data_IF_081571099082
#
_entry.id   IF_081571099082
#
_cell.length_a   1.000
_cell.length_b   1.000
_cell.length_c   1.000
_cell.angle_alpha   90.00
_cell.angle_beta   90.00
_cell.angle_gamma   90.00
#
_symmetry.space_group_name_H-M   'P 1'
#
loop_
_entity.id
_entity.type
_entity.pdbx_description
1 polymer ?
2 non-polymer ?
3 water ?
#
# COMPACT_ATOMS: atom_id res chain seq x y z
N UNK A 3 12.14 -16.49 -14.72
CA UNK A 3 12.44 -16.20 -13.29
C UNK A 3 11.15 -16.09 -12.48
N UNK A 4 10.01 -16.25 -13.16
CA UNK A 4 8.71 -16.22 -12.51
C UNK A 4 8.14 -17.63 -12.48
N UNK A 5 7.33 -17.92 -11.47
CA UNK A 5 6.70 -19.23 -11.35
C UNK A 5 5.32 -19.10 -10.73
N UNK A 6 4.33 -19.75 -11.31
CA UNK A 6 3.01 -19.71 -10.72
C UNK A 6 3.15 -20.61 -9.49
N UNK A 7 2.58 -20.17 -8.38
CA UNK A 7 2.66 -20.93 -7.15
C UNK A 7 1.43 -21.79 -6.95
N UNK A 8 1.54 -22.79 -6.08
CA UNK A 8 0.43 -23.68 -5.79
C UNK A 8 -0.77 -22.93 -5.21
N UNK A 9 -1.91 -23.61 -5.19
CA UNK A 9 -3.14 -23.05 -4.66
C UNK A 9 -2.94 -22.73 -3.17
N UNK A 10 -2.28 -23.62 -2.44
CA UNK A 10 -2.06 -23.40 -1.01
C UNK A 10 -1.13 -22.23 -0.74
N UNK A 11 -0.13 -22.04 -1.59
CA UNK A 11 0.80 -20.93 -1.41
C UNK A 11 0.04 -19.62 -1.66
N UNK A 12 -0.75 -19.58 -2.73
CA UNK A 12 -1.52 -18.39 -3.07
C UNK A 12 -2.46 -18.02 -1.93
N UNK A 13 -3.15 -19.02 -1.39
CA UNK A 13 -4.09 -18.79 -0.31
C UNK A 13 -3.48 -17.98 0.82
N UNK A 14 -2.22 -18.23 1.15
CA UNK A 14 -1.57 -17.49 2.22
C UNK A 14 -1.53 -16.00 1.89
N UNK A 15 -1.23 -15.69 0.64
CA UNK A 15 -1.15 -14.30 0.22
C UNK A 15 -2.55 -13.68 0.18
N UNK A 16 -3.55 -14.45 -0.24
CA UNK A 16 -4.91 -13.92 -0.28
C UNK A 16 -5.36 -13.54 1.12
N UNK A 17 -5.06 -14.41 2.07
CA UNK A 17 -5.43 -14.19 3.46
C UNK A 17 -4.71 -12.99 4.04
N UNK A 18 -3.44 -12.81 3.69
CA UNK A 18 -2.70 -11.65 4.20
C UNK A 18 -3.33 -10.35 3.70
N UNK A 19 -3.68 -10.31 2.42
CA UNK A 19 -4.29 -9.13 1.84
C UNK A 19 -5.72 -8.91 2.33
N UNK A 20 -6.43 -10.00 2.64
CA UNK A 20 -7.80 -9.91 3.15
C UNK A 20 -7.82 -9.19 4.50
N UNK A 21 -6.68 -9.14 5.17
CA UNK A 21 -6.59 -8.46 6.45
C UNK A 21 -6.93 -6.99 6.29
N UNK A 22 -6.69 -6.46 5.09
CA UNK A 22 -6.95 -5.05 4.82
C UNK A 22 -8.16 -4.88 3.93
N UNK A 23 -8.91 -5.96 3.77
CA UNK A 23 -10.10 -5.92 2.94
C UNK A 23 -9.78 -5.94 1.45
N UNK A 24 -8.53 -6.26 1.09
CA UNK A 24 -8.13 -6.33 -0.31
C UNK A 24 -8.45 -7.77 -0.72
N UNK A 25 -9.46 -7.92 -1.57
CA UNK A 25 -9.93 -9.24 -1.99
C UNK A 25 -9.37 -9.80 -3.29
N UNK A 26 -8.44 -10.75 -3.19
CA UNK A 26 -7.87 -11.39 -4.38
C UNK A 26 -8.04 -12.90 -4.25
N UNK A 27 -8.96 -13.33 -3.41
CA UNK A 27 -9.22 -14.75 -3.21
C UNK A 27 -9.48 -15.41 -4.56
N UNK A 28 -8.81 -16.53 -4.82
CA UNK A 28 -9.00 -17.22 -6.08
C UNK A 28 -8.08 -16.81 -7.21
N UNK A 29 -7.37 -15.70 -7.06
CA UNK A 29 -6.46 -15.24 -8.11
C UNK A 29 -5.16 -16.06 -8.09
N UNK A 30 -4.74 -16.57 -9.24
CA UNK A 30 -3.50 -17.33 -9.27
C UNK A 30 -2.36 -16.34 -9.32
N UNK A 31 -1.25 -16.68 -8.68
CA UNK A 31 -0.11 -15.78 -8.60
C UNK A 31 1.22 -16.34 -9.10
N UNK A 32 2.06 -15.46 -9.65
CA UNK A 32 3.39 -15.84 -10.09
C UNK A 32 4.31 -15.12 -9.12
N UNK A 33 5.39 -15.77 -8.72
CA UNK A 33 6.32 -15.15 -7.79
C UNK A 33 7.67 -14.97 -8.45
N UNK A 34 8.39 -13.93 -8.05
CA UNK A 34 9.72 -13.65 -8.59
C UNK A 34 10.58 -13.11 -7.45
N UNK A 35 11.90 -13.23 -7.57
CA UNK A 35 12.78 -12.77 -6.50
C UNK A 35 13.92 -11.81 -6.88
N UNK A 36 14.57 -11.30 -5.84
CA UNK A 36 15.71 -10.39 -5.93
C UNK A 36 16.43 -10.61 -4.61
N UNK A 37 15.92 -11.58 -3.85
CA UNK A 37 16.44 -11.96 -2.53
C UNK A 37 16.59 -10.79 -1.57
N UNK A 38 16.09 -9.64 -2.00
CA UNK A 38 16.09 -8.43 -1.19
C UNK A 38 14.61 -8.13 -1.06
N UNK A 39 13.83 -8.90 -1.82
CA UNK A 39 12.38 -8.80 -1.87
C UNK A 39 11.86 -9.73 -2.96
N UNK A 40 10.61 -10.14 -2.82
CA UNK A 40 9.95 -11.01 -3.79
C UNK A 40 8.67 -10.29 -4.19
N UNK A 41 8.12 -10.64 -5.35
CA UNK A 41 6.89 -10.02 -5.79
C UNK A 41 5.94 -11.06 -6.33
N UNK A 42 4.65 -10.85 -6.07
CA UNK A 42 3.61 -11.74 -6.55
C UNK A 42 2.84 -10.98 -7.62
N UNK A 43 2.81 -11.55 -8.82
CA UNK A 43 2.16 -10.96 -9.98
C UNK A 43 0.80 -11.57 -10.27
N UNK A 44 -0.09 -10.73 -10.80
CA UNK A 44 -1.41 -11.16 -11.25
C UNK A 44 -1.47 -10.56 -12.65
N UNK A 45 -1.65 -11.41 -13.65
CA UNK A 45 -1.71 -10.93 -15.02
C UNK A 45 -0.55 -10.06 -15.47
N UNK A 46 0.68 -10.42 -15.12
CA UNK A 46 1.80 -9.62 -15.58
C UNK A 46 2.16 -8.36 -14.80
N UNK A 47 1.37 -8.02 -13.78
CA UNK A 47 1.68 -6.83 -12.98
C UNK A 47 2.01 -7.22 -11.54
N UNK A 48 2.99 -6.55 -10.92
CA UNK A 48 3.32 -6.89 -9.53
C UNK A 48 2.18 -6.42 -8.62
N UNK A 49 1.65 -7.33 -7.82
CA UNK A 49 0.53 -7.02 -6.93
C UNK A 49 0.84 -6.99 -5.44
N UNK A 50 1.77 -7.83 -5.00
CA UNK A 50 2.15 -7.86 -3.59
C UNK A 50 3.66 -7.99 -3.47
N UNK A 51 4.27 -7.13 -2.67
CA UNK A 51 5.71 -7.17 -2.47
C UNK A 51 6.03 -7.74 -1.10
N UNK A 52 7.07 -8.56 -1.04
CA UNK A 52 7.53 -9.13 0.21
C UNK A 52 8.84 -8.40 0.47
N UNK A 53 8.78 -7.33 1.25
CA UNK A 53 9.97 -6.54 1.57
C UNK A 53 9.86 -6.21 3.05
N UNK A 54 10.10 -7.21 3.88
CA UNK A 54 9.96 -7.02 5.32
C UNK A 54 8.57 -7.54 5.59
N UNK A 55 7.58 -6.70 5.34
CA UNK A 55 6.19 -7.09 5.51
C UNK A 55 5.64 -7.29 4.11
N UNK A 56 4.45 -7.87 4.00
CA UNK A 56 3.83 -8.04 2.70
C UNK A 56 3.13 -6.72 2.42
N UNK A 57 3.52 -6.09 1.32
CA UNK A 57 3.00 -4.79 0.91
C UNK A 57 2.23 -4.88 -0.40
N UNK A 58 0.98 -4.37 -0.43
CA UNK A 58 0.23 -4.43 -1.69
C UNK A 58 0.83 -3.36 -2.59
N UNK A 59 0.86 -3.58 -3.89
CA UNK A 59 1.41 -2.59 -4.80
C UNK A 59 0.33 -1.54 -5.05
N UNK A 60 0.71 -0.40 -5.60
CA UNK A 60 -0.28 0.61 -5.91
C UNK A 60 -1.22 0.07 -6.98
N UNK A 61 -0.74 -0.89 -7.79
CA UNK A 61 -1.60 -1.47 -8.82
C UNK A 61 -2.69 -2.30 -8.16
N UNK A 62 -2.31 -3.07 -7.14
CA UNK A 62 -3.29 -3.89 -6.45
C UNK A 62 -4.28 -2.98 -5.72
N UNK A 63 -3.79 -1.92 -5.09
CA UNK A 63 -4.67 -1.01 -4.38
C UNK A 63 -5.76 -0.45 -5.30
N UNK A 64 -5.42 -0.26 -6.57
CA UNK A 64 -6.38 0.30 -7.50
C UNK A 64 -7.21 -0.75 -8.21
N UNK A 65 -6.76 -2.00 -8.16
CA UNK A 65 -7.48 -3.11 -8.77
C UNK A 65 -8.51 -3.66 -7.76
N UNK A 66 -8.12 -3.74 -6.50
CA UNK A 66 -8.99 -4.24 -5.44
C UNK A 66 -8.79 -3.37 -4.21
N UNK A 67 -9.60 -2.31 -4.09
CA UNK A 67 -9.47 -1.37 -2.98
C UNK A 67 -9.50 -2.00 -1.60
N UNK A 68 -8.69 -1.47 -0.67
CA UNK A 68 -8.70 -2.01 0.69
C UNK A 68 -9.96 -1.41 1.31
N UNK A 69 -10.42 -1.96 2.43
CA UNK A 69 -11.62 -1.43 3.08
C UNK A 69 -11.29 -0.76 4.41
N UNK A 70 -10.02 -0.76 4.79
CA UNK A 70 -9.62 -0.11 6.04
C UNK A 70 -8.26 0.53 5.89
N UNK A 71 -7.92 1.39 6.84
CA UNK A 71 -6.65 2.08 6.90
C UNK A 71 -6.39 3.00 5.73
N UNK A 72 -7.46 3.60 5.22
CA UNK A 72 -7.34 4.51 4.10
C UNK A 72 -7.12 5.95 4.57
N UNK A 73 -6.26 6.66 3.84
CA UNK A 73 -5.94 8.04 4.15
C UNK A 73 -6.04 8.83 2.86
N UNK A 74 -6.85 9.88 2.87
CA UNK A 74 -7.04 10.71 1.70
C UNK A 74 -6.28 12.02 1.84
N UNK A 75 -5.49 12.35 0.82
CA UNK A 75 -4.69 13.57 0.85
C UNK A 75 -5.18 14.57 -0.20
N UNK A 76 -4.81 15.85 -0.03
CA UNK A 76 -5.27 16.86 -0.96
C UNK A 76 -4.40 16.97 -2.19
N UNK A 77 -4.82 17.82 -3.11
CA UNK A 77 -4.13 18.03 -4.37
C UNK A 77 -2.67 18.40 -4.19
N UNK A 78 -2.38 19.28 -3.23
CA UNK A 78 -1.02 19.70 -3.00
C UNK A 78 -0.07 18.61 -2.53
N UNK A 79 -0.58 17.66 -1.76
CA UNK A 79 0.26 16.58 -1.23
C UNK A 79 0.60 15.51 -2.27
N UNK A 80 -0.38 15.19 -3.11
CA UNK A 80 -0.25 14.15 -4.12
C UNK A 80 1.05 14.05 -4.92
N UNK A 81 1.48 15.13 -5.59
CA UNK A 81 2.72 15.06 -6.37
C UNK A 81 3.96 14.62 -5.57
N UNK A 82 4.06 15.05 -4.32
CA UNK A 82 5.22 14.68 -3.53
C UNK A 82 5.07 13.27 -2.97
N UNK A 83 3.84 12.89 -2.65
CA UNK A 83 3.62 11.54 -2.15
C UNK A 83 3.97 10.60 -3.31
N UNK A 84 3.63 11.00 -4.54
CA UNK A 84 3.94 10.18 -5.70
C UNK A 84 5.43 9.98 -5.86
N UNK A 85 6.22 10.84 -5.22
CA UNK A 85 7.67 10.75 -5.26
C UNK A 85 8.27 10.16 -3.99
N UNK A 86 7.43 9.64 -3.10
CA UNK A 86 7.93 9.02 -1.88
C UNK A 86 8.14 9.91 -0.66
N UNK A 87 7.71 11.16 -0.74
CA UNK A 87 7.83 12.07 0.38
C UNK A 87 7.04 11.56 1.57
N UNK A 88 7.46 11.91 2.79
CA UNK A 88 6.71 11.52 3.98
C UNK A 88 5.38 12.27 3.86
N UNK A 89 4.38 11.81 4.60
CA UNK A 89 3.07 12.44 4.56
C UNK A 89 2.86 13.27 5.82
N UNK A 90 2.60 14.56 5.64
CA UNK A 90 2.39 15.46 6.77
C UNK A 90 0.92 15.75 6.99
N UNK A 91 0.52 15.84 8.25
CA UNK A 91 -0.87 16.05 8.64
C UNK A 91 -1.66 17.14 7.92
N UNK A 92 -1.05 18.30 7.64
CA UNK A 92 -1.75 19.39 6.95
C UNK A 92 -2.32 18.99 5.59
N UNK A 93 -1.74 17.97 4.98
CA UNK A 93 -2.22 17.55 3.67
C UNK A 93 -3.25 16.43 3.71
N UNK A 94 -3.66 16.03 4.91
CA UNK A 94 -4.64 14.97 5.04
C UNK A 94 -6.07 15.50 5.09
N UNK A 95 -6.91 15.00 4.19
CA UNK A 95 -8.30 15.41 4.12
C UNK A 95 -9.17 14.56 5.05
N UNK A 96 -8.94 13.25 5.05
CA UNK A 96 -9.71 12.35 5.90
C UNK A 96 -8.96 11.04 6.04
N UNK A 97 -9.35 10.23 7.02
CA UNK A 97 -8.69 8.96 7.21
C UNK A 97 -9.53 8.07 8.12
N UNK A 98 -9.24 6.77 8.07
CA UNK A 98 -9.91 5.79 8.90
C UNK A 98 -9.64 6.19 10.36
N UNK A 99 -10.67 6.41 11.17
CA UNK A 99 -10.40 6.82 12.54
C UNK A 99 -9.88 5.72 13.44
N UNK A 100 -9.70 4.52 12.89
CA UNK A 100 -9.18 3.44 13.71
C UNK A 100 -7.67 3.29 13.52
N UNK A 101 -7.08 4.12 12.67
CA UNK A 101 -5.64 4.06 12.43
C UNK A 101 -4.82 4.46 13.66
N UNK A 102 -3.82 3.63 13.96
CA UNK A 102 -2.94 3.85 15.09
C UNK A 102 -1.50 3.82 14.61
N UNK A 103 -0.62 4.47 15.36
CA UNK A 103 0.79 4.50 15.03
C UNK A 103 1.26 3.07 14.79
N UNK A 104 1.94 2.84 13.67
CA UNK A 104 2.42 1.50 13.38
C UNK A 104 1.63 0.73 12.34
N UNK A 105 0.38 1.12 12.10
CA UNK A 105 -0.45 0.46 11.10
C UNK A 105 0.03 0.79 9.68
N UNK A 106 -0.22 -0.12 8.76
CA UNK A 106 0.11 0.13 7.36
C UNK A 106 -1.08 0.94 6.86
N UNK A 107 -0.83 2.01 6.11
CA UNK A 107 -1.92 2.81 5.58
C UNK A 107 -1.86 2.87 4.06
N UNK A 108 -3.01 3.12 3.46
CA UNK A 108 -3.14 3.17 2.02
C UNK A 108 -3.61 4.56 1.65
N UNK A 109 -2.72 5.28 0.98
CA UNK A 109 -2.93 6.66 0.60
C UNK A 109 -3.62 6.85 -0.73
N UNK A 110 -4.69 7.64 -0.74
CA UNK A 110 -5.41 7.89 -1.97
C UNK A 110 -5.58 9.37 -2.27
N UNK A 111 -5.70 9.67 -3.55
CA UNK A 111 -5.92 11.02 -4.02
C UNK A 111 -7.39 11.35 -3.74
N UNK A 112 -7.71 12.63 -3.64
CA UNK A 112 -9.10 13.03 -3.43
C UNK A 112 -9.92 12.62 -4.67
N UNK A 113 -9.24 12.29 -5.76
CA UNK A 113 -9.94 11.86 -6.98
C UNK A 113 -10.30 10.38 -6.91
N UNK A 114 -9.94 9.72 -5.82
CA UNK A 114 -10.30 8.32 -5.68
C UNK A 114 -9.24 7.25 -5.82
N UNK A 115 -8.32 7.40 -6.76
CA UNK A 115 -7.29 6.39 -6.96
C UNK A 115 -6.18 6.42 -5.90
N UNK A 116 -5.61 5.26 -5.61
CA UNK A 116 -4.55 5.13 -4.62
C UNK A 116 -3.19 5.47 -5.20
N UNK A 117 -2.35 6.09 -4.38
CA UNK A 117 -1.04 6.53 -4.85
C UNK A 117 0.15 6.01 -4.06
N UNK A 118 -0.07 5.50 -2.85
CA UNK A 118 1.06 5.00 -2.08
C UNK A 118 0.64 4.15 -0.90
N UNK A 119 1.62 3.46 -0.32
CA UNK A 119 1.42 2.66 0.87
C UNK A 119 2.31 3.32 1.91
N UNK A 120 1.80 3.45 3.12
CA UNK A 120 2.60 4.07 4.16
C UNK A 120 2.50 3.33 5.48
N UNK A 121 3.24 3.83 6.45
CA UNK A 121 3.26 3.26 7.78
C UNK A 121 2.94 4.47 8.66
N UNK A 122 1.84 4.40 9.39
CA UNK A 122 1.42 5.50 10.24
C UNK A 122 2.44 5.86 11.32
N UNK A 123 2.64 7.16 11.52
CA UNK A 123 3.56 7.66 12.53
C UNK A 123 2.77 8.35 13.66
N UNK A 124 1.45 8.44 13.49
CA UNK A 124 0.56 9.08 14.47
C UNK A 124 -0.80 8.38 14.49
N UNK A 125 -1.53 8.52 15.60
CA UNK A 125 -2.87 7.95 15.71
C UNK A 125 -3.84 8.88 14.98
N UNK A 126 -4.91 8.33 14.41
CA UNK A 126 -5.88 9.14 13.69
C UNK A 126 -6.45 10.28 14.55
N UNK A 127 -6.63 10.03 15.84
CA UNK A 127 -7.18 11.06 16.71
C UNK A 127 -6.34 12.32 16.76
N UNK A 128 -5.04 12.16 17.02
CA UNK A 128 -4.13 13.29 17.11
C UNK A 128 -3.97 14.00 15.78
N UNK A 129 -3.92 13.24 14.69
CA UNK A 129 -3.79 13.84 13.36
C UNK A 129 -4.96 14.78 13.04
N UNK A 130 -6.19 14.29 13.22
CA UNK A 130 -7.35 15.09 12.89
C UNK A 130 -7.62 16.26 13.84
N UNK A 131 -7.13 16.16 15.07
CA UNK A 131 -7.33 17.24 16.03
C UNK A 131 -6.27 18.34 15.94
N UNK A 132 -5.05 17.99 15.56
CA UNK A 132 -3.97 18.98 15.47
C UNK A 132 -3.66 19.40 14.04
N UNK A 133 -3.76 18.46 13.11
CA UNK A 133 -3.46 18.71 11.70
C UNK A 133 -2.02 19.19 11.55
N UNK A 134 -1.13 18.61 12.34
CA UNK A 134 0.28 18.97 12.26
C UNK A 134 1.14 17.78 12.65
N UNK A 135 2.33 17.71 12.07
CA UNK A 135 3.24 16.62 12.37
C UNK A 135 3.33 15.63 11.24
N UNK A 136 4.30 14.72 11.31
CA UNK A 136 4.46 13.70 10.29
C UNK A 136 3.45 12.60 10.56
N UNK A 137 2.46 12.49 9.69
CA UNK A 137 1.41 11.48 9.85
C UNK A 137 1.87 10.07 9.45
N UNK A 138 2.73 9.99 8.44
CA UNK A 138 3.20 8.68 7.99
C UNK A 138 4.45 8.76 7.13
N UNK A 139 5.17 7.65 7.05
CA UNK A 139 6.32 7.59 6.18
C UNK A 139 5.83 6.72 5.03
N UNK A 140 6.19 7.06 3.80
CA UNK A 140 5.76 6.27 2.63
C UNK A 140 6.75 5.14 2.34
N UNK A 141 6.23 3.91 2.25
CA UNK A 141 7.09 2.76 2.00
C UNK A 141 6.98 2.19 0.58
N UNK A 142 5.99 2.65 -0.17
CA UNK A 142 5.83 2.21 -1.56
C UNK A 142 5.07 3.26 -2.33
N UNK A 143 5.57 3.58 -3.52
CA UNK A 143 4.93 4.57 -4.37
C UNK A 143 5.27 4.23 -5.81
N UNK A 144 4.56 4.83 -6.78
CA UNK A 144 4.83 4.52 -8.18
C UNK A 144 6.28 4.78 -8.62
N UNK A 145 6.83 3.85 -9.39
CA UNK A 145 8.19 4.01 -9.89
C UNK A 145 9.29 3.88 -8.86
N UNK A 146 8.96 3.43 -7.65
CA UNK A 146 9.98 3.28 -6.62
C UNK A 146 10.88 2.07 -6.92
N UNK A 147 11.74 1.71 -5.98
CA UNK A 147 12.65 0.59 -6.17
C UNK A 147 11.95 -0.75 -6.36
N UNK A 148 10.84 -0.95 -5.66
CA UNK A 148 10.10 -2.20 -5.80
C UNK A 148 9.58 -2.37 -7.22
N UNK A 149 9.03 -1.29 -7.78
CA UNK A 149 8.49 -1.35 -9.14
C UNK A 149 9.59 -1.42 -10.20
N UNK A 150 10.72 -0.76 -9.96
CA UNK A 150 11.82 -0.80 -10.92
C UNK A 150 12.45 -2.19 -10.90
N UNK A 151 12.42 -2.83 -9.73
CA UNK A 151 12.99 -4.17 -9.59
C UNK A 151 12.07 -5.27 -10.11
N UNK A 152 10.76 -5.02 -10.12
CA UNK A 152 9.81 -6.03 -10.58
C UNK A 152 8.95 -5.52 -11.71
N UNK A 153 9.55 -5.32 -12.89
CA UNK A 153 8.84 -4.83 -14.07
C UNK A 153 7.59 -5.66 -14.34
X LIG B 1 8.47 15.72 -4.69
#
# INVERSE_FOLDING_TARGET
>A
XTSKHFISKKEAKRIWEQMSRYGIDITGESLEVAAQKSASAYYIGGKPMVFQAGDLIPSVYLLNYRNPSRNIVTVDEGAEPHILNGSDLFAPGIVSMDDSIRKGDMIFVKSSKGYFIAVGMAEMDAGEVMATKRGKAARIIHFPGDELIRAFP
>B hetero
1 ZN ZN
#
